data_IF_733397000251
#
_entry.id   IF_733397000251
#
_cell.length_a   1.000
_cell.length_b   1.000
_cell.length_c   1.000
_cell.angle_alpha   90.00
_cell.angle_beta   90.00
_cell.angle_gamma   90.00
#
_symmetry.space_group_name_H-M   'P 1'
#
loop_
_entity.id
_entity.type
_entity.pdbx_description
1 polymer ?
#
# COMPACT_ATOMS: atom_id res chain seq x y z
N UNK A 1 -0.16 -3.97 -16.57
CA UNK A 1 -0.28 -3.91 -14.45
C UNK A 1 -0.75 -2.39 -15.14
N UNK A 2 -1.88 -1.92 -14.00
CA UNK A 2 -2.21 -0.49 -13.82
C UNK A 2 -1.18 -0.22 -12.58
N UNK A 3 -1.32 1.14 -12.84
CA UNK A 3 -0.12 1.95 -12.13
C UNK A 3 -1.26 3.11 -11.52
N UNK A 4 -0.98 3.03 -10.17
CA UNK A 4 -1.75 4.22 -9.00
C UNK A 4 -1.00 5.39 -8.61
N UNK A 5 -0.96 6.37 -9.13
CA UNK A 5 -0.38 7.29 -8.51
C UNK A 5 -0.92 8.22 -7.39
N UNK A 6 -0.52 7.74 -5.84
CA UNK A 6 -0.28 8.34 -4.76
C UNK A 6 -0.27 9.94 -4.38
N UNK A 7 0.52 10.39 -5.55
CA UNK A 7 0.79 11.52 -5.25
C UNK A 7 1.39 12.13 -4.38
N UNK A 8 2.19 10.91 -3.92
CA UNK A 8 2.98 11.12 -1.80
C UNK A 8 2.27 11.33 -0.69
N UNK A 9 0.57 10.96 -1.38
CA UNK A 9 -0.21 11.33 -0.41
C UNK A 9 0.17 9.66 0.44
N UNK A 10 -0.08 9.11 1.75
CA UNK A 10 0.14 7.91 2.73
C UNK A 10 -0.86 7.43 2.84
N UNK A 11 -2.01 8.77 3.26
CA UNK A 11 -3.19 7.58 2.92
C UNK A 11 -4.13 7.35 1.50
N UNK A 12 -3.42 7.86 0.64
CA UNK A 12 -3.83 7.08 -0.73
C UNK A 12 -3.29 5.84 -0.72
N UNK A 13 -1.76 5.53 -0.67
CA UNK A 13 -1.40 4.54 -0.36
C UNK A 13 -1.97 3.35 0.38
N UNK A 14 -1.76 3.83 1.57
CA UNK A 14 -2.86 2.56 2.56
C UNK A 14 -4.28 2.33 1.71
N UNK A 15 -5.00 3.54 1.34
CA UNK A 15 -6.42 3.02 0.68
C UNK A 15 -6.02 1.91 -0.30
N UNK A 16 -5.39 2.24 -1.05
CA UNK A 16 -4.87 0.91 -2.58
C UNK A 16 -4.44 -0.30 -1.89
N UNK A 17 -3.58 -0.53 -0.97
CA UNK A 17 -3.20 -1.36 -0.85
C UNK A 17 -3.93 -2.76 -0.38
N UNK A 18 -4.86 -2.74 -0.06
CA UNK A 18 -6.04 -3.78 0.26
C UNK A 18 -6.32 -4.40 -1.32
N UNK A 19 -6.12 -3.30 -2.23
CA UNK A 19 -7.05 -3.11 -3.19
C UNK A 19 -5.86 -4.17 -4.19
N UNK A 20 -4.67 -4.14 -3.93
CA UNK A 20 -3.40 -4.53 -5.01
C UNK A 20 -3.65 -6.58 -4.44
N UNK A 21 -4.58 -6.46 -3.16
CA UNK A 21 -4.27 -8.53 -2.69
C UNK A 21 -5.51 -9.04 -3.78
N UNK A 22 -6.54 -8.17 -4.35
CA UNK A 22 -7.13 -8.64 -5.17
C UNK A 22 -6.76 -8.62 -6.84
N UNK A 23 -6.60 -7.30 -7.49
CA UNK A 23 -5.50 -7.20 -8.45
C UNK A 23 -4.48 -6.79 -8.85
N UNK A 24 -4.24 -6.89 -9.83
CA UNK A 24 -2.32 -6.90 -9.85
C UNK A 24 -2.40 -5.64 -10.57
N UNK A 25 -2.04 -4.78 -9.35
CA UNK A 25 -1.72 -3.36 -9.42
C UNK A 25 -0.74 -2.61 -8.82
N UNK A 26 -0.07 -1.59 -9.10
CA UNK A 26 0.93 -1.15 -8.64
C UNK A 26 1.10 -0.02 -8.40
N UNK A 27 1.47 0.79 -6.61
CA UNK A 27 1.12 1.84 -6.15
C UNK A 27 2.27 1.98 -6.20
N UNK A 28 2.73 3.45 -6.99
CA UNK A 28 3.49 4.20 -7.15
C UNK A 28 4.15 5.18 -5.21
N UNK A 29 4.95 4.98 -5.34
CA UNK A 29 5.68 5.50 -3.82
C UNK A 29 5.18 4.94 -2.77
N UNK A 30 4.89 3.69 -2.72
CA UNK A 30 4.39 2.68 -1.83
C UNK A 30 5.21 3.24 -0.29
N UNK A 31 6.69 3.36 -0.20
CA UNK A 31 7.16 3.78 0.42
C UNK A 31 6.96 5.16 1.44
N UNK A 32 6.23 6.10 1.23
CA UNK A 32 5.62 7.03 1.75
C UNK A 32 5.16 6.79 2.54
N UNK A 33 4.14 5.57 3.26
CA UNK A 33 3.24 5.15 4.53
C UNK A 33 4.25 5.12 5.35
N UNK A 34 5.46 4.19 5.12
CA UNK A 34 6.82 4.33 6.08
C UNK A 34 6.95 5.29 7.11
N UNK A 35 7.08 6.43 6.11
CA UNK A 35 6.91 7.44 7.18
C UNK A 35 6.15 8.10 7.97
N UNK A 36 4.63 7.82 8.33
CA UNK A 36 3.81 7.84 8.81
C UNK A 36 3.19 6.82 10.01
N UNK A 37 3.40 5.54 8.94
CA UNK A 37 3.64 3.83 9.68
C UNK A 37 4.31 3.27 9.32
N UNK A 38 5.38 3.19 10.33
CA UNK A 38 6.64 2.04 9.61
C UNK A 38 6.18 0.53 9.14
N UNK A 39 5.13 0.36 10.46
CA UNK A 39 4.75 -1.14 10.44
C UNK A 39 3.83 -1.28 9.57
N UNK A 40 3.30 -0.90 8.65
CA UNK A 40 2.42 -0.74 7.91
C UNK A 40 2.18 -2.04 7.34
N UNK A 41 3.09 -2.17 6.46
CA UNK A 41 3.45 -3.26 5.64
C UNK A 41 3.26 -5.03 5.57
N UNK A 42 3.72 -4.84 7.21
CA UNK A 42 4.02 -5.97 8.06
C UNK A 42 2.75 -6.52 8.84
N UNK A 43 2.18 -5.24 9.29
CA UNK A 43 0.67 -5.63 9.49
C UNK A 43 -0.55 -5.80 8.53
N UNK A 44 -0.12 -5.71 7.59
CA UNK A 44 -0.89 -5.98 6.50
C UNK A 44 -0.56 -7.13 6.03
N UNK A 45 0.58 -7.62 5.84
CA UNK A 45 0.97 -9.12 5.72
C UNK A 45 0.72 -9.79 6.90
N UNK A 46 0.64 -9.71 8.11
CA UNK A 46 0.06 -10.40 9.37
C UNK A 46 -1.49 -10.82 8.71
N UNK A 47 -2.05 -9.43 8.35
CA UNK A 47 -3.52 -9.68 8.55
C UNK A 47 -4.41 -10.44 7.64
N UNK A 48 -3.38 -10.56 6.36
CA UNK A 48 -3.87 -11.37 4.50
C UNK A 48 -3.54 -12.48 4.38
N UNK A 49 -2.38 -12.99 5.15
CA UNK A 49 -1.05 -13.85 4.48
C UNK A 49 -1.02 -14.87 5.96
N UNK A 50 -1.38 -14.82 6.53
CA UNK A 50 -1.84 -15.76 7.96
C UNK A 50 -2.87 -17.22 7.58
#
# INVERSE_FOLDING_TARGET
NMHIATYNDHRMAMAFAPLALKVPVIIENAEVVTKSYRNFWEDLEACFFN
#
